data_IF_317574570142
#
_entry.id   IF_317574570142
#
_cell.length_a   1.000
_cell.length_b   1.000
_cell.length_c   1.000
_cell.angle_alpha   90.00
_cell.angle_beta   90.00
_cell.angle_gamma   90.00
#
_symmetry.space_group_name_H-M   'P 1'
#
loop_
_entity.id
_entity.type
_entity.pdbx_description
1 polymer ?
#
# COMPACT_ATOMS: atom_id res chain seq x y z
N UNK A 1 34.92 66.53 20.05
CA UNK A 1 35.87 65.81 21.73
C UNK A 1 34.83 64.20 21.89
N UNK A 2 35.93 63.58 21.65
CA UNK A 2 35.52 62.05 22.12
C UNK A 2 34.32 61.69 22.63
N UNK A 3 33.28 60.72 22.17
CA UNK A 3 33.04 59.54 22.30
C UNK A 3 33.01 58.22 22.90
N UNK A 4 33.54 57.94 24.43
CA UNK A 4 34.14 56.61 24.88
C UNK A 4 32.84 56.20 25.08
N UNK A 5 32.21 55.13 24.55
CA UNK A 5 31.59 53.73 24.74
C UNK A 5 32.02 52.78 24.69
N UNK A 6 31.75 52.26 26.10
CA UNK A 6 32.64 50.67 26.23
C UNK A 6 31.88 49.71 25.89
N UNK A 7 32.01 49.27 24.61
CA UNK A 7 31.88 48.25 23.94
C UNK A 7 32.38 46.51 25.25
N UNK A 8 31.50 46.13 26.01
CA UNK A 8 31.71 44.69 26.51
C UNK A 8 31.47 43.66 25.76
N UNK A 9 32.22 42.78 25.40
CA UNK A 9 32.38 41.77 24.65
C UNK A 9 31.78 40.73 25.69
N UNK A 10 30.34 40.56 24.81
CA UNK A 10 29.00 39.29 25.58
C UNK A 10 29.75 38.07 24.65
N UNK A 11 30.23 37.22 25.06
CA UNK A 11 30.50 35.71 24.10
C UNK A 11 29.57 34.55 24.88
N UNK A 12 28.92 34.95 24.17
CA UNK A 12 27.74 33.84 24.39
C UNK A 12 28.52 31.90 24.50
N UNK A 13 28.61 31.62 25.70
CA UNK A 13 28.73 30.11 25.55
C UNK A 13 27.72 28.95 25.30
N UNK A 14 28.19 28.73 24.00
CA UNK A 14 27.07 27.20 23.72
C UNK A 14 27.77 25.78 24.57
N UNK A 15 26.67 25.50 25.41
CA UNK A 15 26.57 24.32 25.68
C UNK A 15 25.82 22.94 24.91
N UNK A 16 25.95 22.40 24.52
CA UNK A 16 25.13 21.26 23.97
C UNK A 16 24.97 19.96 24.47
N UNK A 17 23.46 19.75 25.31
CA UNK A 17 22.83 19.00 26.01
C UNK A 17 22.97 17.57 25.12
N UNK A 18 23.88 16.61 24.77
CA UNK A 18 23.28 15.31 23.72
C UNK A 18 22.62 14.77 25.13
N UNK A 19 21.43 14.94 24.61
CA UNK A 19 20.36 13.68 25.33
C UNK A 19 20.20 12.60 24.86
N UNK A 20 20.65 11.46 25.57
CA UNK A 20 20.67 9.93 24.84
C UNK A 20 18.94 9.51 24.61
N UNK A 21 18.97 9.22 23.24
CA UNK A 21 17.61 8.00 22.65
C UNK A 21 17.47 6.85 23.23
N UNK A 22 17.05 6.72 24.42
CA UNK A 22 16.77 5.46 24.89
C UNK A 22 15.58 4.71 23.84
N UNK A 23 16.15 4.31 23.07
CA UNK A 23 15.74 2.83 21.95
C UNK A 23 14.83 1.99 23.17
N UNK A 24 13.63 2.03 23.69
CA UNK A 24 13.13 0.80 23.92
C UNK A 24 12.98 0.05 23.11
N UNK A 25 13.43 -1.40 23.41
CA UNK A 25 12.96 -2.51 22.63
C UNK A 25 12.09 -2.99 23.00
N UNK A 26 11.27 -3.20 21.84
CA UNK A 26 9.88 -3.41 21.58
C UNK A 26 9.94 -4.84 21.31
N UNK A 27 9.22 -5.91 22.37
CA UNK A 27 9.33 -7.42 22.53
C UNK A 27 8.72 -7.63 21.13
N UNK A 28 8.93 -8.27 20.45
CA UNK A 28 9.10 -8.99 19.01
C UNK A 28 8.12 -10.17 18.82
N UNK A 29 6.74 -10.00 19.47
CA UNK A 29 5.59 -11.07 18.78
C UNK A 29 4.59 -9.81 18.09
N UNK A 30 5.37 -10.19 17.04
CA UNK A 30 4.23 -9.26 15.95
C UNK A 30 4.49 -10.00 14.95
N UNK A 31 3.31 -10.61 14.07
CA UNK A 31 3.50 -10.81 12.63
C UNK A 31 3.86 -12.44 12.40
N UNK A 32 3.34 -13.64 12.63
CA UNK A 32 2.58 -14.40 11.66
C UNK A 32 1.55 -14.30 10.55
N UNK A 33 2.36 -13.47 10.00
CA UNK A 33 1.53 -13.53 8.58
C UNK A 33 2.19 -12.42 7.57
N UNK A 34 2.74 -14.09 6.61
CA UNK A 34 3.53 -13.60 5.51
C UNK A 34 2.64 -12.73 4.52
N UNK A 35 2.65 -11.54 5.23
CA UNK A 35 2.02 -10.02 4.12
C UNK A 35 2.82 -9.96 2.48
N UNK A 36 2.55 -10.49 1.47
CA UNK A 36 3.08 -10.28 0.41
C UNK A 36 3.10 -8.31 -0.15
N UNK A 37 3.65 -7.84 0.99
CA UNK A 37 3.43 -6.51 0.73
C UNK A 37 4.18 -5.59 -0.91
N UNK A 38 3.46 -5.08 -1.57
CA UNK A 38 4.16 -4.33 -2.99
C UNK A 38 2.82 -3.13 -3.25
N UNK A 39 3.77 -2.19 -2.98
CA UNK A 39 3.01 -0.80 -3.47
C UNK A 39 3.16 -1.27 -5.18
N UNK A 40 1.77 -1.18 -6.01
CA UNK A 40 1.58 -0.74 -7.19
C UNK A 40 1.93 0.73 -7.25
N UNK A 41 2.47 0.98 -9.14
CA UNK A 41 2.76 2.36 -8.92
C UNK A 41 1.62 2.55 -10.29
N UNK A 42 0.99 3.99 -10.15
CA UNK A 42 -0.15 4.20 -10.88
C UNK A 42 0.65 4.70 -12.49
N UNK A 43 -0.11 3.83 -13.60
CA UNK A 43 0.30 3.67 -15.09
C UNK A 43 -0.08 4.48 -15.46
N UNK A 44 -0.96 5.60 -15.28
CA UNK A 44 -1.67 6.60 -16.14
C UNK A 44 -3.22 6.24 -15.82
N UNK A 45 -3.47 7.29 -16.53
CA UNK A 45 -5.07 7.59 -17.11
C UNK A 45 -5.32 6.91 -18.15
N UNK A 46 -6.52 5.64 -18.38
CA UNK A 46 -7.13 5.25 -19.67
C UNK A 46 -8.19 5.71 -19.75
N UNK A 47 -8.91 6.70 -20.98
CA UNK A 47 -9.99 6.14 -21.21
C UNK A 47 -10.96 4.79 -21.63
N UNK A 48 -11.54 4.43 -21.16
CA UNK A 48 -12.52 3.05 -21.24
C UNK A 48 -13.76 3.30 -22.79
N UNK A 49 -14.10 2.31 -23.66
CA UNK A 49 -15.26 2.71 -23.89
C UNK A 49 -16.62 3.03 -23.80
N UNK A 50 -17.14 4.05 -24.00
CA UNK A 50 -18.41 4.53 -22.52
C UNK A 50 -17.45 5.50 -20.95
N UNK A 51 -17.33 6.60 -21.38
CA UNK A 51 -17.51 7.53 -20.17
C UNK A 51 -17.33 6.57 -19.12
N UNK A 52 -16.67 5.56 -18.60
CA UNK A 52 -15.37 5.65 -17.18
C UNK A 52 -14.06 5.74 -17.58
N UNK A 53 -14.08 6.96 -17.03
CA UNK A 53 -12.80 7.64 -16.57
C UNK A 53 -12.10 6.76 -15.67
N UNK A 54 -10.59 6.42 -15.19
CA UNK A 54 -10.42 5.31 -14.32
C UNK A 54 -8.76 5.04 -14.41
N UNK A 55 -8.05 5.10 -13.25
CA UNK A 55 -7.04 5.26 -13.25
C UNK A 55 -6.43 3.32 -12.76
N UNK A 56 -5.57 2.82 -13.36
CA UNK A 56 -5.16 1.61 -13.19
C UNK A 56 -4.07 1.64 -12.48
N UNK A 57 -3.57 0.19 -11.83
CA UNK A 57 -2.45 -0.07 -11.06
C UNK A 57 -2.62 -1.56 -11.11
N UNK A 58 -0.83 -1.84 -11.10
CA UNK A 58 -1.00 -3.18 -11.28
C UNK A 58 0.62 -3.72 -10.51
N UNK A 59 0.06 -5.38 -10.23
CA UNK A 59 1.27 -5.76 -9.11
C UNK A 59 2.27 -6.69 -10.39
N UNK A 60 3.02 -7.15 -10.11
CA UNK A 60 4.50 -8.66 -10.55
C UNK A 60 3.63 -9.80 -9.90
N UNK A 61 4.64 -10.50 -10.00
CA UNK A 61 4.21 -11.93 -9.09
C UNK A 61 4.17 -11.49 -7.88
N UNK A 62 2.94 -12.01 -6.92
CA UNK A 62 3.24 -12.08 -5.60
C UNK A 62 3.18 -13.39 -4.45
N UNK A 63 3.81 -13.71 -3.83
CA UNK A 63 3.96 -14.71 -3.37
C UNK A 63 3.98 -15.32 -1.58
N UNK A 64 2.78 -16.00 -1.44
CA UNK A 64 2.73 -15.97 0.34
C UNK A 64 2.81 -17.61 0.75
N UNK A 65 3.46 -17.86 1.67
CA UNK A 65 3.38 -19.57 1.64
C UNK A 65 3.76 -20.04 0.38
N UNK A 66 2.62 -20.66 0.00
CA UNK A 66 2.93 -21.74 -1.10
C UNK A 66 1.56 -21.11 -2.16
N UNK A 67 0.97 -20.05 -1.31
CA UNK A 67 -0.03 -19.52 -2.13
C UNK A 67 0.84 -18.33 -3.41
N UNK A 68 0.07 -18.00 -4.59
CA UNK A 68 0.96 -17.37 -5.54
C UNK A 68 -0.34 -16.12 -6.39
N UNK A 69 0.36 -14.96 -6.93
CA UNK A 69 -0.45 -14.01 -7.70
C UNK A 69 0.11 -13.61 -8.71
N UNK A 70 -0.15 -13.54 -9.78
CA UNK A 70 0.69 -12.81 -11.51
C UNK A 70 -0.67 -12.25 -12.03
N UNK A 71 -0.33 -11.01 -12.72
CA UNK A 71 -1.20 -10.59 -13.22
C UNK A 71 -2.26 -9.56 -12.44
N UNK A 72 -1.53 -8.97 -11.50
CA UNK A 72 -2.70 -8.14 -10.79
C UNK A 72 -2.59 -7.07 -10.92
N UNK A 73 -3.81 -6.54 -10.94
CA UNK A 73 -4.84 -5.14 -12.26
C UNK A 73 -5.41 -4.58 -11.38
N UNK A 74 -5.44 -3.47 -10.83
CA UNK A 74 -7.28 -2.72 -10.38
C UNK A 74 -7.20 -1.50 -10.88
N UNK A 75 -8.67 -1.54 -11.20
CA UNK A 75 -9.06 -0.30 -12.08
C UNK A 75 -9.57 0.67 -10.60
N UNK A 76 -9.78 1.80 -10.59
CA UNK A 76 -10.47 2.78 -9.76
C UNK A 76 -11.02 3.58 -10.91
N UNK A 77 -12.56 3.37 -10.43
CA UNK A 77 -13.45 4.60 -11.35
C UNK A 77 -13.81 5.75 -10.48
N UNK A 78 -13.82 6.64 -11.25
CA UNK A 78 -14.39 8.26 -10.05
C UNK A 78 -15.70 7.99 -9.28
N UNK A 79 -16.12 7.04 -9.81
CA UNK A 79 -17.83 6.87 -9.09
C UNK A 79 -17.38 6.30 -8.18
N UNK A 80 -16.66 6.00 -7.38
CA UNK A 80 -16.29 5.35 -6.25
C UNK A 80 -16.15 3.46 -6.17
N UNK A 81 -16.67 2.57 -7.67
CA UNK A 81 -16.13 1.60 -7.84
C UNK A 81 -14.91 1.11 -8.46
N UNK A 82 -14.91 0.17 -7.96
CA UNK A 82 -13.40 -0.78 -8.37
C UNK A 82 -13.37 -1.96 -8.74
N UNK A 83 -12.74 -2.42 -9.86
CA UNK A 83 -12.16 -3.44 -10.31
C UNK A 83 -11.00 -4.03 -10.24
N UNK A 84 -10.85 -5.23 -9.37
CA UNK A 84 -9.10 -6.00 -9.54
C UNK A 84 -9.67 -7.24 -10.14
N UNK A 85 -8.38 -7.86 -11.06
CA UNK A 85 -8.21 -9.19 -11.40
C UNK A 85 -6.91 -9.70 -11.19
N UNK A 86 -6.73 -10.63 -10.79
CA UNK A 86 -5.63 -11.81 -10.96
C UNK A 86 -5.66 -12.99 -11.58
N UNK A 87 -4.71 -13.54 -11.41
CA UNK A 87 -4.18 -14.82 -11.81
C UNK A 87 -3.65 -15.79 -10.15
N UNK A 88 -4.34 -16.47 -9.55
CA UNK A 88 -4.07 -16.57 -8.52
C UNK A 88 -3.83 -18.44 -8.48
N UNK A 89 -3.21 -19.04 -7.92
CA UNK A 89 -3.19 -20.77 -7.65
C UNK A 89 -2.26 -20.79 -6.35
N UNK A 90 -2.02 -21.88 -5.60
CA UNK A 90 -1.47 -22.55 -4.39
C UNK A 90 -0.42 -23.89 -4.67
N UNK A 91 0.34 -24.20 -4.81
CA UNK A 91 1.30 -25.12 -4.67
C UNK A 91 0.76 -26.64 -4.09
N UNK A 92 0.41 -25.95 -3.05
CA UNK A 92 -0.38 -27.47 -2.21
C UNK A 92 -1.87 -27.08 -1.04
N UNK A 93 -2.84 -28.32 -1.11
CA UNK A 93 -3.86 -27.59 -0.09
C UNK A 93 -4.74 -28.90 0.24
N UNK A 94 -5.37 -29.21 1.07
CA UNK A 94 -5.93 -29.97 1.90
C UNK A 94 -7.67 -30.05 1.42
N UNK A 95 -8.06 -28.72 1.71
CA UNK A 95 -9.25 -28.04 2.04
C UNK A 95 -9.55 -26.62 0.73
N UNK A 96 -7.93 -26.61 -0.30
CA UNK A 96 -8.72 -25.13 -1.07
C UNK A 96 -7.89 -24.18 -0.37
N UNK A 97 -7.03 -23.46 -0.57
CA UNK A 97 -6.56 -22.38 0.20
C UNK A 97 -7.46 -20.72 -0.90
N UNK A 98 -7.57 -19.71 0.07
CA UNK A 98 -7.90 -18.65 -0.23
C UNK A 98 -6.95 -17.45 -0.07
N UNK A 99 -6.74 -16.62 -1.61
CA UNK A 99 -5.80 -15.38 -2.01
C UNK A 99 -6.99 -14.31 -1.44
N UNK A 100 -6.66 -13.58 -0.28
CA UNK A 100 -7.13 -12.08 0.17
C UNK A 100 -6.30 -11.52 -0.23
N UNK A 101 -6.91 -10.48 -0.81
CA UNK A 101 -6.25 -9.16 -1.05
C UNK A 101 -7.23 -7.56 -0.31
N UNK A 102 -6.09 -6.84 -0.22
CA UNK A 102 -6.61 -5.53 0.58
C UNK A 102 -5.92 -4.61 0.00
N UNK A 103 -6.63 -3.35 -0.83
CA UNK A 103 -6.33 -2.29 -1.12
C UNK A 103 -6.12 -1.30 -0.25
N UNK A 104 -4.31 -0.19 0.09
CA UNK A 104 -4.82 0.62 0.56
C UNK A 104 -4.19 1.53 -0.98
N UNK A 105 -5.39 2.95 -0.67
CA UNK A 105 -4.83 3.79 -1.51
C UNK A 105 -4.43 4.50 -0.67
N UNK A 106 -3.43 5.35 -1.70
CA UNK A 106 -2.37 6.58 -1.40
C UNK A 106 -1.83 7.64 -2.09
N UNK A 107 -1.90 8.87 -1.54
CA UNK A 107 -1.22 10.20 -1.86
C UNK A 107 0.04 10.01 -2.47
N UNK A 108 0.73 11.02 -3.57
CA UNK A 108 1.88 11.43 -3.66
C UNK A 108 2.68 11.21 -2.55
N UNK A 109 2.53 11.76 -1.08
CA UNK A 109 3.52 12.01 -0.49
C UNK A 109 3.41 10.47 0.26
N UNK A 110 2.60 9.44 0.09
CA UNK A 110 2.43 7.81 0.73
C UNK A 110 1.77 7.94 1.73
N UNK A 111 0.47 9.06 2.27
CA UNK A 111 -0.13 8.74 3.05
C UNK A 111 -1.44 8.31 2.72
N UNK A 112 -1.76 7.33 3.39
CA UNK A 112 -2.89 6.60 3.57
C UNK A 112 -4.22 7.45 3.66
N UNK A 113 -4.79 6.87 2.49
CA UNK A 113 -6.54 7.86 2.06
C UNK A 113 -7.33 7.04 2.60
N UNK A 114 -7.46 5.96 2.10
CA UNK A 114 -8.36 4.82 2.44
C UNK A 114 -8.25 3.46 2.06
N UNK A 115 -8.27 1.99 3.15
CA UNK A 115 -8.58 1.02 2.96
C UNK A 115 -9.56 0.09 2.32
N UNK A 116 -9.80 -0.65 1.41
CA UNK A 116 -10.40 -1.13 1.32
C UNK A 116 -11.16 -2.65 1.84
N UNK A 117 -11.88 -3.28 2.20
CA UNK A 117 -12.45 -4.39 2.70
C UNK A 117 -11.51 -5.50 1.96
N UNK A 118 -11.57 -6.52 2.59
CA UNK A 118 -10.73 -7.78 1.82
C UNK A 118 -11.73 -8.32 1.02
N UNK A 119 -10.79 -8.71 -0.46
CA UNK A 119 -11.12 -9.40 -1.12
C UNK A 119 -10.62 -10.56 -1.53
N UNK A 120 -11.90 -11.82 -1.87
CA UNK A 120 -11.39 -13.65 -1.62
C UNK A 120 -11.66 -13.73 -2.83
N UNK A 121 -10.24 -14.83 -3.62
CA UNK A 121 -10.24 -15.55 -4.61
C UNK A 121 -11.38 -17.12 -3.99
N UNK A 122 -11.58 -16.68 -5.41
CA UNK A 122 -12.03 -18.50 -5.41
C UNK A 122 -11.12 -19.56 -4.70
N UNK A 123 -11.45 -20.52 -3.84
CA UNK A 123 -10.74 -21.55 -3.37
C UNK A 123 -9.69 -22.13 -4.91
N UNK A 124 -7.97 -22.24 -4.33
CA UNK A 124 -7.41 -22.78 -5.15
C UNK A 124 -6.81 -23.75 -4.39
N UNK A 125 -6.83 -24.42 -5.72
CA UNK A 125 -6.25 -26.09 -5.72
C UNK A 125 -4.70 -26.00 -6.31
N UNK A 126 -3.86 -26.72 -6.13
CA UNK A 126 -2.20 -26.95 -6.71
C UNK A 126 -2.46 -27.77 -8.15
N UNK A 127 -3.53 -27.93 -8.50
CA UNK A 127 -3.54 -28.33 -10.05
C UNK A 127 -3.42 -27.22 -10.74
N UNK A 128 -3.84 -26.42 -10.45
CA UNK A 128 -5.11 -25.20 -11.31
C UNK A 128 -4.70 -23.67 -11.01
N UNK A 129 -4.34 -22.80 -12.26
CA UNK A 129 -4.54 -22.03 -11.80
C UNK A 129 -5.97 -21.02 -12.33
N UNK A 130 -6.34 -19.84 -11.27
CA UNK A 130 -7.86 -19.42 -11.21
C UNK A 130 -7.58 -17.50 -11.68
N UNK A 131 -8.28 -17.78 -12.84
CA UNK A 131 -8.73 -16.15 -12.96
C UNK A 131 -9.55 -15.55 -11.85
N UNK A 132 -9.41 -14.52 -11.42
CA UNK A 132 -10.38 -14.05 -10.59
C UNK A 132 -10.32 -12.41 -10.64
N UNK A 133 -11.60 -12.24 -10.32
CA UNK A 133 -11.88 -10.98 -10.80
C UNK A 133 -13.14 -10.47 -9.48
N UNK A 134 -12.57 -9.61 -8.99
CA UNK A 134 -13.42 -9.21 -7.62
C UNK A 134 -13.96 -7.23 -7.94
N UNK A 135 -15.22 -7.31 -7.63
CA UNK A 135 -15.71 -5.74 -7.77
C UNK A 135 -16.11 -5.17 -6.49
N UNK A 136 -15.96 -3.89 -6.14
CA UNK A 136 -16.19 -3.62 -5.02
C UNK A 136 -16.13 -1.90 -4.95
N UNK A 137 -16.17 -1.33 -3.97
CA UNK A 137 -16.25 -0.06 -3.54
C UNK A 137 -15.24 0.88 -3.14
N UNK A 138 -14.85 1.77 -3.31
CA UNK A 138 -14.15 2.68 -2.31
C UNK A 138 -14.83 4.15 -2.06
N UNK A 139 -13.95 5.15 -1.59
CA UNK A 139 -14.66 6.44 -0.74
C UNK A 139 -14.54 7.51 -2.27
N UNK A 140 -15.25 7.77 -2.98
CA UNK A 140 -14.90 9.01 -4.01
C UNK A 140 -14.13 9.96 -3.79
N UNK A 141 -14.12 10.59 -2.39
CA UNK A 141 -14.10 11.67 -2.69
C UNK A 141 -11.99 11.89 -2.40
N UNK A 142 -11.55 10.57 -2.28
CA UNK A 142 -9.96 10.42 -2.48
C UNK A 142 -9.66 9.49 -3.71
N UNK A 143 -10.55 9.78 -5.05
CA UNK A 143 -10.50 9.62 -5.85
C UNK A 143 -8.76 10.37 -6.62
N UNK A 144 -9.38 11.62 -6.97
CA UNK A 144 -7.83 12.45 -7.22
C UNK A 144 -6.84 12.53 -6.50
N UNK A 145 -6.44 12.48 -5.36
CA UNK A 145 -5.67 12.38 -4.78
C UNK A 145 -5.09 11.19 -4.67
N UNK A 146 -5.37 10.02 -4.75
CA UNK A 146 -4.86 8.74 -4.94
C UNK A 146 -3.85 8.44 -6.11
N UNK A 147 -3.06 8.23 -6.33
CA UNK A 147 -1.81 8.19 -7.27
C UNK A 147 -1.06 7.01 -6.68
N UNK A 148 -0.86 6.35 -5.87
CA UNK A 148 -0.36 4.97 -5.69
C UNK A 148 -0.98 4.11 -4.64
N UNK A 149 -0.98 2.66 -4.94
CA UNK A 149 -2.04 1.91 -4.08
C UNK A 149 -1.32 0.51 -3.65
N UNK A 150 -0.99 0.70 -2.52
CA UNK A 150 -0.49 -0.64 -1.64
C UNK A 150 -1.35 -1.79 -2.02
N UNK A 151 -0.98 -3.13 -2.37
CA UNK A 151 -1.86 -4.39 -1.88
C UNK A 151 -1.56 -5.05 -1.21
N UNK A 152 -1.92 -5.36 -0.15
CA UNK A 152 -1.87 -6.34 1.30
C UNK A 152 -2.41 -7.69 0.56
N UNK A 153 -1.91 -9.04 0.82
CA UNK A 153 -2.13 -9.84 0.08
C UNK A 153 -1.84 -11.05 1.54
N UNK A 154 -2.64 -11.83 1.35
CA UNK A 154 -2.09 -13.05 2.57
C UNK A 154 -3.05 -14.36 1.71
N UNK A 155 -2.35 -15.15 2.56
CA UNK A 155 -3.07 -16.56 2.62
C UNK A 155 -2.32 -17.32 3.59
#
# INVERSE_FOLDING_TARGET
MTVVRHVGRLVTTMVAVLGAVLVLHTPAWAALDSDAVRSGVSTGYRSGLADDAYKWFSWGDLKVGDCHQTGGYLRLYADGRLTFSARTWTDFTLSGDVWHARFELKNSAGQGLFTTSTYDSPPMWASKKHDWTANGTYEPSVYDATVRVTQWASC
#
